data_IF_641208578889
#
_entry.id   IF_641208578889
#
_cell.length_a   1.000
_cell.length_b   1.000
_cell.length_c   1.000
_cell.angle_alpha   90.00
_cell.angle_beta   90.00
_cell.angle_gamma   90.00
#
_symmetry.space_group_name_H-M   'P 1'
#
loop_
_entity.id
_entity.type
_entity.pdbx_description
1 polymer ?
#
# COMPACT_ATOMS: atom_id res chain seq x y z
N UNK A 1 -26.38 -2.18 -0.84
CA UNK A 1 -27.26 -1.31 0.27
C UNK A 1 -25.98 -1.35 1.48
N UNK A 2 -24.88 -1.95 1.99
CA UNK A 2 -23.88 -1.31 2.91
C UNK A 2 -22.85 -0.72 2.82
N UNK A 3 -22.56 -0.15 1.30
CA UNK A 3 -21.33 0.27 1.37
C UNK A 3 -21.73 2.09 1.52
N UNK A 4 -22.82 2.37 1.83
CA UNK A 4 -23.06 3.81 2.10
C UNK A 4 -23.21 4.18 3.86
N UNK A 5 -22.89 3.20 4.56
CA UNK A 5 -22.98 3.34 5.69
C UNK A 5 -21.31 3.27 6.61
N UNK A 6 -20.46 3.10 5.61
CA UNK A 6 -19.04 2.86 5.41
C UNK A 6 -18.28 3.15 4.61
N UNK A 7 -18.40 4.41 4.13
CA UNK A 7 -17.85 4.90 2.98
C UNK A 7 -17.42 6.22 3.62
N UNK A 8 -15.92 6.86 3.51
CA UNK A 8 -15.54 8.06 3.93
C UNK A 8 -15.99 9.05 3.13
N UNK A 9 -16.53 9.92 3.68
CA UNK A 9 -17.12 10.95 3.24
C UNK A 9 -16.88 12.93 3.95
N UNK A 10 -16.80 13.50 3.15
CA UNK A 10 -16.93 15.19 3.90
C UNK A 10 -18.26 15.25 4.31
N UNK A 11 -19.23 14.98 3.54
CA UNK A 11 -20.69 15.21 4.10
C UNK A 11 -21.38 13.78 4.38
N UNK A 12 -22.69 13.89 5.17
CA UNK A 12 -23.46 12.68 5.88
C UNK A 12 -23.87 12.46 4.78
N UNK A 13 -24.50 13.26 3.84
CA UNK A 13 -26.08 12.91 2.49
C UNK A 13 -25.22 13.06 1.02
N UNK A 14 -24.06 13.62 1.09
CA UNK A 14 -23.16 13.30 -0.33
C UNK A 14 -21.90 12.68 -0.73
N UNK A 15 -22.07 11.77 -1.41
CA UNK A 15 -20.95 10.98 -1.91
C UNK A 15 -20.20 10.92 -3.01
N UNK A 16 -19.04 11.83 -3.55
CA UNK A 16 -18.47 11.85 -4.66
C UNK A 16 -18.18 10.66 -5.35
N UNK A 17 -18.37 10.78 -6.57
CA UNK A 17 -17.66 9.35 -7.36
C UNK A 17 -16.15 9.09 -6.93
N UNK A 18 -15.49 8.27 -6.72
CA UNK A 18 -14.30 8.46 -6.05
C UNK A 18 -13.39 6.40 -6.61
N UNK A 19 -12.56 6.41 -6.58
CA UNK A 19 -11.78 5.21 -6.99
C UNK A 19 -11.98 4.30 -5.68
N UNK A 20 -12.71 2.80 -6.21
CA UNK A 20 -12.59 2.21 -4.91
C UNK A 20 -11.39 2.34 -3.69
N UNK A 21 -11.39 1.39 -2.98
CA UNK A 21 -9.97 1.28 -1.74
C UNK A 21 -10.16 -0.27 -2.37
N UNK A 22 -10.94 -1.03 -3.50
CA UNK A 22 -10.69 -2.53 -3.83
C UNK A 22 -10.46 -2.31 -5.36
N UNK A 23 -9.62 -1.48 -5.73
CA UNK A 23 -9.66 -1.09 -7.02
C UNK A 23 -7.88 -1.65 -7.57
N UNK A 24 -8.10 -2.65 -7.56
CA UNK A 24 -6.59 -3.52 -8.56
C UNK A 24 -6.17 -2.37 -9.48
N UNK A 25 -5.04 -1.67 -8.92
CA UNK A 25 -4.29 -1.17 -9.90
C UNK A 25 -3.78 -1.85 -11.45
N UNK A 26 -2.74 -1.61 -12.05
CA UNK A 26 -2.00 -2.31 -12.17
C UNK A 26 -1.20 -3.46 -11.95
N UNK A 27 -1.19 -4.44 -12.32
CA UNK A 27 -0.01 -5.78 -11.76
C UNK A 27 0.76 -6.51 -12.69
N UNK A 28 1.67 -6.50 -12.95
CA UNK A 28 3.05 -6.82 -13.52
C UNK A 28 3.48 -8.24 -13.04
N UNK A 29 3.35 -9.20 -13.64
CA UNK A 29 4.65 -10.32 -13.61
C UNK A 29 5.21 -11.02 -14.49
N UNK A 30 6.40 -11.49 -14.28
CA UNK A 30 7.72 -11.68 -15.49
C UNK A 30 8.19 -13.01 -14.58
N UNK A 31 8.00 -13.94 -15.20
CA UNK A 31 8.53 -15.43 -15.11
C UNK A 31 9.84 -15.37 -16.35
N UNK A 32 11.04 -15.74 -15.60
CA UNK A 32 12.08 -16.17 -16.49
C UNK A 32 12.81 -17.23 -15.48
N UNK A 33 12.75 -18.69 -16.62
CA UNK A 33 13.90 -19.79 -16.76
C UNK A 33 14.40 -20.06 -17.40
N UNK A 34 15.81 -20.59 -16.90
CA UNK A 34 16.87 -20.78 -17.21
C UNK A 34 17.27 -22.61 -16.68
N UNK A 35 17.98 -23.32 -18.11
CA UNK A 35 17.70 -25.19 -18.28
C UNK A 35 19.41 -24.90 -18.62
N UNK A 36 20.07 -25.52 -18.07
CA UNK A 36 21.35 -26.08 -18.29
C UNK A 36 22.00 -27.29 -17.42
N UNK A 37 22.43 -28.64 -18.45
CA UNK A 37 23.50 -29.34 -17.61
C UNK A 37 24.82 -29.31 -17.24
N UNK A 38 24.70 -28.68 -16.07
CA UNK A 38 26.20 -27.55 -16.03
C UNK A 38 26.79 -29.25 -15.19
N UNK A 39 26.26 -29.60 -14.31
CA UNK A 39 27.07 -31.06 -13.78
C UNK A 39 27.04 -32.38 -14.59
N UNK A 40 27.70 -32.81 -15.79
CA UNK A 40 27.60 -34.14 -16.65
C UNK A 40 25.59 -33.67 -16.85
N UNK A 41 25.31 -35.23 -16.83
CA UNK A 41 23.48 -35.07 -17.01
C UNK A 41 22.46 -35.10 -16.28
N UNK A 42 22.48 -33.80 -15.60
CA UNK A 42 22.31 -33.34 -14.39
C UNK A 42 21.80 -31.90 -14.56
N UNK A 43 20.37 -32.07 -14.45
CA UNK A 43 20.16 -30.64 -15.06
C UNK A 43 20.32 -29.21 -13.68
N UNK A 44 20.77 -28.40 -14.20
CA UNK A 44 20.49 -26.94 -13.22
C UNK A 44 19.75 -26.52 -13.11
N UNK A 45 18.27 -25.82 -12.85
CA UNK A 45 17.31 -25.05 -13.22
C UNK A 45 17.82 -23.75 -12.42
N UNK A 46 17.51 -22.69 -12.99
CA UNK A 46 16.94 -21.35 -12.16
C UNK A 46 15.79 -20.71 -12.68
N UNK A 47 15.02 -20.44 -12.25
CA UNK A 47 14.16 -19.30 -11.79
C UNK A 47 13.90 -18.35 -11.10
N UNK A 48 12.74 -17.47 -12.03
CA UNK A 48 12.81 -15.78 -11.31
C UNK A 48 11.39 -15.73 -11.64
N UNK A 49 10.63 -15.28 -10.61
CA UNK A 49 9.34 -14.48 -10.85
C UNK A 49 9.79 -12.64 -10.30
N UNK A 50 9.71 -11.78 -11.06
CA UNK A 50 9.37 -10.93 -10.59
C UNK A 50 7.49 -10.44 -10.56
N UNK A 51 7.44 -9.56 -9.69
CA UNK A 51 6.11 -9.22 -9.43
C UNK A 51 5.82 -8.20 -8.98
N UNK A 52 5.48 -7.09 -9.79
CA UNK A 52 5.09 -5.29 -9.41
C UNK A 52 3.58 -5.50 -9.21
N UNK A 53 3.13 -4.83 -8.89
CA UNK A 53 1.84 -4.33 -8.37
C UNK A 53 1.37 -2.76 -7.55
N UNK A 54 0.85 -1.51 -8.62
CA UNK A 54 0.24 -0.58 -8.07
C UNK A 54 -0.01 -0.40 -6.67
N UNK A 55 0.43 0.18 -5.88
CA UNK A 55 -0.24 0.83 -4.54
C UNK A 55 -1.83 0.81 -4.08
N UNK A 56 -2.31 0.23 -3.11
CA UNK A 56 -3.32 0.40 -3.12
C UNK A 56 -4.07 1.99 -2.92
N UNK A 57 -5.35 2.47 -3.17
CA UNK A 57 -5.66 3.91 -3.14
C UNK A 57 -6.02 3.55 -1.54
N UNK A 58 -6.11 4.61 -0.90
CA UNK A 58 -6.34 5.54 0.52
C UNK A 58 -6.93 6.62 1.07
N UNK A 59 -7.81 7.19 1.74
CA UNK A 59 -8.03 8.19 1.98
C UNK A 59 -7.78 8.71 3.43
N UNK A 60 -7.60 9.80 3.62
CA UNK A 60 -6.77 10.44 5.04
C UNK A 60 -8.44 10.81 6.25
N UNK A 61 -8.53 10.58 6.72
CA UNK A 61 -9.74 10.85 7.32
C UNK A 61 -9.20 11.08 9.02
N UNK A 62 -10.19 12.03 9.54
CA UNK A 62 -10.34 12.17 10.99
C UNK A 62 -10.16 10.61 11.79
N UNK A 63 -8.93 10.69 12.87
CA UNK A 63 -8.98 9.13 13.76
C UNK A 63 -9.61 10.22 15.05
N UNK A 64 -10.83 9.64 14.99
CA UNK A 64 -11.34 10.49 16.62
C UNK A 64 -12.38 9.51 17.07
N UNK A 65 -12.16 8.85 18.05
CA UNK A 65 -13.26 7.66 19.06
C UNK A 65 -13.97 8.92 19.81
N UNK A 66 -15.15 9.62 18.77
CA UNK A 66 -16.12 10.25 19.10
C UNK A 66 -16.93 11.06 18.68
N UNK A 67 -17.78 12.26 19.05
CA UNK A 67 -18.77 12.96 18.04
C UNK A 67 -17.99 13.46 17.12
N UNK A 68 -18.33 13.26 16.20
CA UNK A 68 -17.80 14.23 15.04
C UNK A 68 -18.64 15.43 14.69
N UNK A 69 -17.82 16.47 15.20
CA UNK A 69 -18.14 17.61 15.28
C UNK A 69 -18.28 18.38 13.64
N UNK A 70 -17.67 17.48 12.65
CA UNK A 70 -17.75 18.21 11.28
C UNK A 70 -19.18 17.62 10.51
N UNK A 71 -19.05 16.78 11.12
CA UNK A 71 -20.57 15.57 10.42
C UNK A 71 -21.93 15.40 11.47
N UNK A 72 -21.63 16.06 12.50
CA UNK A 72 -22.64 15.59 13.71
C UNK A 72 -22.85 14.57 14.01
N UNK A 73 -22.32 13.21 13.09
CA UNK A 73 -22.21 12.38 13.55
C UNK A 73 -22.04 11.51 14.92
N UNK A 74 -22.35 10.81 15.38
CA UNK A 74 -22.48 9.62 16.71
C UNK A 74 -21.22 8.59 16.50
N UNK A 75 -20.53 8.67 17.79
CA UNK A 75 -18.78 7.89 18.01
C UNK A 75 -19.16 6.77 16.53
N UNK A 76 -19.87 6.39 16.04
CA UNK A 76 -19.46 4.80 14.86
C UNK A 76 -19.02 5.18 14.03
N UNK A 77 -19.16 6.81 13.07
CA UNK A 77 -18.95 7.27 11.96
C UNK A 77 -17.94 8.22 11.67
N UNK A 78 -16.99 8.81 13.05
CA UNK A 78 -16.16 9.34 12.69
C UNK A 78 -14.74 9.14 12.07
N UNK A 79 -14.36 7.72 12.16
CA UNK A 79 -13.39 7.22 11.27
C UNK A 79 -13.72 7.29 9.60
N UNK A 80 -14.63 7.40 9.62
CA UNK A 80 -15.53 7.52 7.90
C UNK A 80 -15.41 9.18 7.58
N UNK A 81 -14.84 10.24 8.03
CA UNK A 81 -15.17 11.59 7.64
C UNK A 81 -13.54 11.82 6.95
N UNK A 82 -13.98 12.04 5.95
CA UNK A 82 -12.32 12.94 5.18
C UNK A 82 -11.84 14.02 6.15
N UNK A 83 -10.55 14.18 6.07
CA UNK A 83 -9.91 15.27 6.72
C UNK A 83 -9.50 16.64 5.95
N UNK A 84 -10.21 17.54 6.34
CA UNK A 84 -10.03 19.05 6.11
C UNK A 84 -8.60 19.35 5.95
N UNK A 85 -8.14 19.82 4.71
CA UNK A 85 -6.75 20.22 4.28
C UNK A 85 -6.25 21.71 5.17
N UNK A 86 -6.41 22.20 5.80
CA UNK A 86 -5.80 23.71 6.33
C UNK A 86 -4.97 24.38 5.07
N UNK A 87 -5.58 25.34 4.62
CA UNK A 87 -5.16 26.73 3.69
C UNK A 87 -4.07 27.74 4.38
N UNK A 88 -4.09 27.83 5.56
CA UNK A 88 -3.28 28.14 6.54
C UNK A 88 -2.84 28.04 7.77
N UNK A 89 -2.14 28.65 8.79
CA UNK A 89 -2.30 27.94 10.54
C UNK A 89 -3.42 29.22 10.70
N UNK A 90 -3.98 29.95 10.18
CA UNK A 90 -5.02 30.85 10.42
C UNK A 90 -6.16 30.68 9.78
N UNK A 91 -6.23 29.08 9.20
CA UNK A 91 -7.62 29.48 8.81
C UNK A 91 -8.88 28.92 9.57
N UNK A 92 -9.58 29.81 9.12
CA UNK A 92 -10.92 29.85 10.15
C UNK A 92 -11.65 28.66 10.52
N UNK A 93 -11.12 27.33 9.51
CA UNK A 93 -12.03 26.29 9.47
C UNK A 93 -11.14 25.31 10.57
N UNK A 94 -10.11 25.72 11.33
CA UNK A 94 -9.53 24.84 11.77
C UNK A 94 -9.24 25.53 13.26
N UNK A 95 -9.08 24.61 14.31
CA UNK A 95 -8.55 25.58 15.60
C UNK A 95 -7.28 24.29 15.71
N UNK A 96 -6.22 24.43 15.83
CA UNK A 96 -4.92 24.00 16.31
C UNK A 96 -4.79 24.19 17.78
N UNK A 97 -4.52 23.19 18.50
CA UNK A 97 -4.06 23.22 20.05
C UNK A 97 -3.28 24.40 20.30
N UNK A 98 -1.98 24.93 19.38
CA UNK A 98 -1.15 25.39 19.81
C UNK A 98 -0.87 25.82 18.50
N UNK A 99 0.05 27.12 18.42
CA UNK A 99 1.00 28.01 17.09
C UNK A 99 2.32 26.62 16.55
N UNK A 100 2.55 25.81 17.42
CA UNK A 100 3.38 24.56 16.90
C UNK A 100 2.98 23.86 16.15
N UNK A 101 1.69 22.64 16.87
CA UNK A 101 0.90 22.16 16.02
C UNK A 101 0.75 22.65 14.75
N UNK A 102 0.37 23.94 14.70
CA UNK A 102 -0.11 24.30 13.37
C UNK A 102 0.83 24.69 12.61
N UNK A 103 2.28 25.04 12.95
CA UNK A 103 3.70 24.97 12.15
C UNK A 103 3.94 23.33 11.63
N UNK A 104 3.54 22.13 12.47
CA UNK A 104 4.21 20.87 12.13
C UNK A 104 3.10 20.67 11.06
N UNK A 105 1.90 20.73 11.14
CA UNK A 105 0.63 20.17 10.68
C UNK A 105 0.93 20.78 8.94
N UNK A 106 1.48 22.39 8.82
CA UNK A 106 1.54 23.13 7.47
C UNK A 106 2.76 22.75 7.16
N UNK A 107 3.74 22.33 7.90
CA UNK A 107 4.62 21.49 7.34
C UNK A 107 4.78 20.58 6.09
N UNK A 108 3.96 19.36 7.47
CA UNK A 108 3.14 18.22 6.56
C UNK A 108 2.56 18.39 5.39
N UNK A 109 1.69 19.45 5.36
CA UNK A 109 0.72 19.13 4.20
C UNK A 109 1.40 19.99 3.19
N UNK A 110 2.14 20.93 3.41
CA UNK A 110 3.41 21.55 1.99
C UNK A 110 4.04 20.89 1.53
N UNK A 111 4.74 19.34 2.60
CA UNK A 111 5.70 18.81 1.88
C UNK A 111 5.28 17.56 1.35
N UNK A 112 3.49 16.95 1.21
CA UNK A 112 2.99 16.05 1.10
C UNK A 112 2.26 16.40 -0.40
N UNK A 113 1.67 15.63 -1.30
CA UNK A 113 0.08 15.15 -1.63
C UNK A 113 -0.81 16.26 -1.42
N UNK A 114 -1.18 16.45 0.20
CA UNK A 114 -2.24 17.02 1.04
C UNK A 114 -2.07 18.67 0.37
N UNK A 115 -1.23 18.97 -0.14
CA UNK A 115 -0.64 20.43 -0.74
C UNK A 115 -1.59 20.44 -2.16
N UNK A 116 -2.05 19.83 -2.40
CA UNK A 116 -3.34 20.11 -3.85
C UNK A 116 -4.61 20.67 -3.08
N UNK A 117 -5.01 20.19 -2.03
CA UNK A 117 -6.47 20.11 -1.28
C UNK A 117 -6.98 21.35 -0.61
N UNK A 118 -5.22 21.90 -0.23
CA UNK A 118 -5.65 22.97 0.98
C UNK A 118 -6.87 23.90 0.58
N UNK A 119 -7.90 24.16 1.62
CA UNK A 119 -8.76 24.99 1.91
C UNK A 119 -9.90 23.90 1.45
N UNK A 120 -10.09 22.30 1.05
CA UNK A 120 -11.25 21.79 1.13
C UNK A 120 -10.66 20.29 1.72
N UNK A 121 -11.66 19.23 1.66
CA UNK A 121 -11.77 18.19 2.10
C UNK A 121 -10.96 17.34 0.99
N UNK A 122 -9.52 16.59 1.43
CA UNK A 122 -9.06 15.36 0.51
C UNK A 122 -10.40 14.28 0.17
N UNK A 123 -10.08 14.17 -1.32
CA UNK A 123 -11.37 13.47 -1.94
C UNK A 123 -10.70 12.27 -1.44
N UNK A 124 -12.04 11.03 -1.20
CA UNK A 124 -11.92 9.60 -1.01
C UNK A 124 -10.68 9.13 -2.18
N UNK A 125 -10.06 8.38 -1.23
CA UNK A 125 -9.62 7.75 -2.09
C UNK A 125 -8.33 7.95 -3.25
N UNK A 126 -8.13 9.02 -2.62
CA UNK A 126 -7.27 10.48 -3.75
C UNK A 126 -6.12 10.02 -3.49
N UNK A 127 -5.18 8.88 -2.82
CA UNK A 127 -3.88 8.74 -2.60
C UNK A 127 -3.95 7.20 -2.97
N UNK A 128 -2.36 7.16 -2.47
CA UNK A 128 -2.08 5.71 -3.45
C UNK A 128 -0.56 5.08 -2.12
N UNK A 129 -0.83 4.27 -1.74
CA UNK A 129 0.32 3.33 -1.25
C UNK A 129 1.67 3.22 -1.80
N UNK A 130 2.62 3.14 -1.88
CA UNK A 130 4.09 2.93 -2.76
C UNK A 130 3.89 1.42 -3.44
N UNK A 131 4.44 1.48 -4.65
CA UNK A 131 4.10 0.14 -5.26
C UNK A 131 4.80 -0.83 -4.53
N UNK A 132 4.24 -1.94 -4.80
CA UNK A 132 4.77 -3.13 -4.24
C UNK A 132 5.59 -4.29 -5.19
N UNK A 133 6.85 -4.71 -5.08
CA UNK A 133 7.87 -5.03 -6.21
C UNK A 133 8.57 -6.05 -5.23
N UNK A 134 8.17 -7.37 -5.88
CA UNK A 134 9.00 -8.79 -5.11
C UNK A 134 9.66 -9.82 -6.50
N UNK A 135 10.82 -9.95 -5.99
CA UNK A 135 11.75 -10.58 -6.38
C UNK A 135 12.26 -11.86 -5.91
N UNK A 136 11.08 -13.71 -6.95
CA UNK A 136 11.61 -14.72 -6.01
C UNK A 136 12.53 -15.50 -7.15
N UNK A 137 13.52 -15.89 -6.37
CA UNK A 137 14.33 -16.87 -7.15
C UNK A 137 14.18 -18.42 -6.69
N UNK A 138 14.56 -19.11 -8.05
CA UNK A 138 14.48 -20.60 -7.70
C UNK A 138 15.96 -21.30 -7.88
N UNK A 139 16.85 -21.96 -7.13
CA UNK A 139 17.75 -22.59 -8.13
C UNK A 139 17.45 -24.09 -7.92
N UNK A 140 17.59 -25.18 -8.84
CA UNK A 140 17.12 -26.11 -8.88
C UNK A 140 17.87 -27.17 -9.15
N UNK A 141 19.10 -27.68 -8.84
CA UNK A 141 20.01 -29.08 -8.89
C UNK A 141 19.66 -30.15 -8.91
N UNK A 142 19.86 -31.42 -9.85
CA UNK A 142 19.29 -32.44 -9.90
C UNK A 142 21.26 -32.95 -9.50
N UNK A 143 21.36 -33.77 -8.87
CA UNK A 143 22.20 -34.67 -8.34
C UNK A 143 22.31 -36.35 -8.50
N UNK A 144 23.31 -37.19 -8.99
CA UNK A 144 23.40 -38.37 -9.02
C UNK A 144 23.00 -39.52 -7.93
N UNK A 145 22.03 -39.87 -8.02
CA UNK A 145 21.62 -40.88 -6.85
C UNK A 145 22.70 -41.99 -7.18
N UNK A 146 22.58 -43.11 -6.03
CA UNK A 146 23.40 -44.72 -5.37
C UNK A 146 22.45 -45.66 -6.18
N UNK A 147 21.24 -44.87 -6.43
CA UNK A 147 20.10 -46.13 -7.25
C UNK A 147 20.00 -45.53 -8.66
N UNK A 148 20.37 -47.09 -9.46
CA UNK A 148 20.34 -46.58 -10.78
C UNK A 148 18.73 -46.58 -11.63
N UNK A 149 18.66 -44.98 -12.23
CA UNK A 149 17.71 -44.63 -12.63
C UNK A 149 16.81 -43.65 -11.88
N UNK A 150 17.62 -43.33 -10.62
CA UNK A 150 17.45 -42.32 -9.45
C UNK A 150 18.11 -41.27 -9.96
N UNK A 151 17.47 -39.79 -9.40
CA UNK A 151 18.30 -38.69 -9.06
C UNK A 151 17.90 -38.06 -7.94
N UNK A 152 18.40 -37.25 -7.22
CA UNK A 152 18.47 -36.44 -6.34
C UNK A 152 18.46 -35.32 -6.81
N UNK A 153 17.52 -34.40 -6.14
CA UNK A 153 16.69 -32.91 -6.58
C UNK A 153 16.75 -32.08 -5.25
N UNK A 154 17.85 -31.02 -5.26
CA UNK A 154 17.84 -29.86 -4.04
C UNK A 154 17.99 -28.85 -4.96
N UNK A 155 16.82 -28.21 -3.91
CA UNK A 155 16.49 -26.57 -4.51
C UNK A 155 16.87 -25.43 -3.44
N UNK A 156 16.78 -24.88 -3.67
CA UNK A 156 17.11 -23.37 -3.06
C UNK A 156 16.30 -21.92 -3.60
N UNK A 157 15.71 -22.06 -2.31
CA UNK A 157 14.43 -20.40 -2.41
C UNK A 157 15.09 -19.27 -1.60
N UNK A 158 15.23 -17.87 -2.79
CA UNK A 158 15.70 -16.89 -2.15
C UNK A 158 14.04 -15.80 -2.15
N UNK A 159 13.48 -16.03 -1.18
CA UNK A 159 12.10 -15.31 -1.53
C UNK A 159 12.40 -13.50 -1.30
N UNK A 160 12.05 -12.90 -1.85
CA UNK A 160 11.60 -11.35 -1.67
C UNK A 160 13.34 -10.76 -1.97
N UNK A 161 14.08 -10.84 -2.84
CA UNK A 161 15.75 -10.78 -2.91
C UNK A 161 15.41 -9.19 -2.97
N UNK A 162 14.33 -8.11 -3.46
CA UNK A 162 14.24 -6.90 -3.37
C UNK A 162 14.77 -6.30 -2.23
N UNK A 163 14.30 -6.87 -0.97
CA UNK A 163 14.31 -6.88 0.34
C UNK A 163 15.46 -6.99 1.04
N UNK A 164 16.63 -7.91 0.25
CA UNK A 164 17.50 -7.70 0.67
C UNK A 164 18.72 -7.11 0.48
N UNK A 165 18.25 -6.00 -1.26
CA UNK A 165 19.07 -4.99 -1.55
C UNK A 165 18.61 -3.66 -1.09
N UNK A 166 17.28 -3.86 -0.77
CA UNK A 166 16.77 -2.52 -0.41
C UNK A 166 15.40 -2.87 0.96
N UNK A 167 15.85 -2.29 2.20
CA UNK A 167 14.90 -3.08 2.83
C UNK A 167 13.34 -2.17 2.64
N UNK A 168 13.09 -1.27 2.00
CA UNK A 168 12.11 -0.73 1.69
C UNK A 168 10.86 -1.86 0.65
N UNK A 169 11.71 -2.43 -0.13
CA UNK A 169 11.37 -3.36 -1.39
C UNK A 169 10.72 -4.17 -1.02
N UNK A 170 9.31 -4.75 -1.62
CA UNK A 170 8.25 -5.86 -1.27
C UNK A 170 7.80 -5.67 0.29
N UNK A 171 7.59 -4.77 0.72
CA UNK A 171 6.87 -4.36 1.92
C UNK A 171 5.61 -4.52 1.51
N UNK A 172 4.46 -4.32 2.00
CA UNK A 172 2.96 -4.00 1.81
C UNK A 172 2.84 -3.03 2.93
N UNK A 173 2.30 -2.03 2.18
CA UNK A 173 1.95 -0.92 3.12
C UNK A 173 0.21 -0.92 3.25
N UNK A 174 0.15 -1.69 4.46
CA UNK A 174 -1.29 -1.64 5.00
C UNK A 174 -1.86 -0.19 5.78
N UNK A 175 -2.77 0.58 5.56
CA UNK A 175 -3.57 1.28 6.77
C UNK A 175 -4.14 0.32 7.23
N UNK A 176 -3.82 -0.02 8.42
CA UNK A 176 -4.83 -0.88 9.55
C UNK A 176 -5.99 0.21 10.26
N UNK A 177 -6.91 -0.27 10.19
CA UNK A 177 -7.41 0.49 11.24
C UNK A 177 -7.36 -0.31 12.33
N UNK A 178 -7.47 1.05 13.07
CA UNK A 178 -6.77 0.91 14.59
C UNK A 178 -8.28 1.09 15.43
#
# INVERSE_FOLDING_TARGET
ESAYGYTQRWDGENMDAAPSSFMAGNKMILGLQYRANLWGDNETRVSAIYIRKDGEPYSIAFDEPGYNSVTGNSKFYADYSLAYVPNGADDANVVFSSASVATDVMAHVNSTALAKYKGTYAPRNAFTNPDYDRLDIRITQELPSFMDGHKFVVYFDLLNVMNMLDDEDGRVFEYGYN
#
